data_IF_014952993066
#
_entry.id   IF_014952993066
#
_cell.length_a   1.000
_cell.length_b   1.000
_cell.length_c   1.000
_cell.angle_alpha   90.00
_cell.angle_beta   90.00
_cell.angle_gamma   90.00
#
_symmetry.space_group_name_H-M   'P 1'
#
loop_
_entity.id
_entity.type
_entity.pdbx_description
1 polymer ?
#
# COMPACT_ATOMS: atom_id res chain seq x y z
N UNK A 1 -9.40 0.73 15.07
CA UNK A 1 -9.90 2.01 14.62
C UNK A 1 -8.47 2.45 14.21
N UNK A 2 -8.81 3.17 13.15
CA UNK A 2 -6.98 3.52 12.14
C UNK A 2 -7.22 5.22 12.47
N UNK A 3 -5.51 5.70 13.14
CA UNK A 3 -5.08 6.76 12.98
C UNK A 3 -5.05 7.42 11.20
N UNK A 4 -5.53 6.39 10.95
CA UNK A 4 -5.34 7.08 9.29
C UNK A 4 -6.90 7.83 8.67
N UNK A 5 -7.63 7.30 9.59
CA UNK A 5 -9.05 7.81 9.58
C UNK A 5 -9.47 9.66 10.24
N UNK A 6 -8.05 9.99 10.91
CA UNK A 6 -7.62 11.16 11.49
C UNK A 6 -8.19 12.23 10.46
N UNK A 7 -8.65 13.62 10.72
CA UNK A 7 -8.67 14.88 9.36
C UNK A 7 -7.33 15.80 9.97
N UNK A 8 -7.14 16.30 8.91
CA UNK A 8 -5.68 17.37 9.21
C UNK A 8 -6.08 18.34 10.71
N UNK A 9 -7.26 18.66 10.50
CA UNK A 9 -7.69 19.64 11.90
C UNK A 9 -7.41 18.62 12.83
N UNK A 10 -8.17 17.76 13.07
CA UNK A 10 -7.80 16.68 14.83
C UNK A 10 -6.16 16.35 14.64
N UNK A 11 -5.03 16.03 13.81
CA UNK A 11 -3.83 16.19 13.64
C UNK A 11 -3.24 16.96 14.31
N UNK A 12 -3.37 18.26 13.86
CA UNK A 12 -3.02 19.36 14.03
C UNK A 12 -3.48 19.73 15.56
N UNK A 13 -4.86 19.35 16.15
CA UNK A 13 -5.27 19.36 17.17
C UNK A 13 -4.55 18.84 18.33
N UNK A 14 -4.15 17.46 18.10
CA UNK A 14 -3.42 16.43 19.03
C UNK A 14 -2.19 16.95 18.98
N UNK A 15 -1.42 17.61 18.40
CA UNK A 15 0.04 17.86 18.11
C UNK A 15 0.14 18.87 18.89
N UNK A 16 -0.58 19.81 18.81
CA UNK A 16 -1.20 21.68 19.56
C UNK A 16 -0.75 21.19 21.11
N UNK A 17 -1.62 19.99 21.81
CA UNK A 17 -2.13 19.35 22.68
C UNK A 17 -0.63 18.90 23.20
N UNK A 18 -0.34 17.80 22.40
CA UNK A 18 1.15 17.13 23.09
C UNK A 18 2.40 18.56 23.45
N UNK A 19 2.65 19.03 22.27
CA UNK A 19 3.99 20.20 22.22
C UNK A 19 2.99 21.83 22.91
N UNK A 20 1.94 21.53 24.08
CA UNK A 20 1.72 22.53 25.10
C UNK A 20 1.62 21.75 26.43
N UNK A 21 1.56 22.56 27.46
CA UNK A 21 0.98 22.58 28.39
C UNK A 21 1.97 21.20 29.37
N UNK A 22 0.77 20.38 30.03
CA UNK A 22 1.33 19.44 30.96
C UNK A 22 1.90 18.13 30.45
N UNK A 23 1.87 17.79 28.70
CA UNK A 23 2.12 16.95 27.88
C UNK A 23 3.91 17.36 27.71
N UNK A 24 3.71 18.91 27.05
CA UNK A 24 5.15 19.16 26.79
C UNK A 24 5.99 19.01 28.21
N UNK A 25 5.90 19.35 29.39
CA UNK A 25 6.57 18.94 30.13
C UNK A 25 6.69 17.96 30.27
N UNK A 26 6.12 16.73 30.38
CA UNK A 26 6.30 15.55 30.52
C UNK A 26 7.07 14.82 29.02
N UNK A 27 7.04 15.54 28.04
CA UNK A 27 8.30 14.95 26.79
C UNK A 27 9.78 15.28 27.29
N UNK A 28 9.23 16.59 27.45
CA UNK A 28 10.81 17.13 27.85
C UNK A 28 11.56 16.88 29.08
N UNK A 29 11.07 16.12 30.62
CA UNK A 29 11.23 15.38 31.39
C UNK A 29 11.94 14.63 31.10
N UNK A 30 12.08 13.69 29.79
CA UNK A 30 12.29 12.48 29.21
C UNK A 30 13.44 12.49 28.17
N UNK A 31 14.57 12.04 28.32
CA UNK A 31 15.98 12.03 27.46
C UNK A 31 15.58 11.43 25.91
N UNK A 32 14.91 10.25 26.34
CA UNK A 32 14.51 9.07 25.07
C UNK A 32 13.30 10.58 24.17
N UNK A 33 12.69 10.89 24.52
CA UNK A 33 10.88 11.76 23.97
C UNK A 33 11.45 13.03 23.63
N UNK A 34 12.44 13.56 24.29
CA UNK A 34 12.64 15.09 24.16
C UNK A 34 13.20 15.24 22.66
N UNK A 35 13.91 14.21 22.43
CA UNK A 35 14.25 14.81 20.63
C UNK A 35 13.16 14.31 19.74
N UNK A 36 11.87 14.04 20.10
CA UNK A 36 10.57 13.76 19.05
C UNK A 36 10.28 15.23 19.00
N UNK A 37 10.39 16.34 20.26
CA UNK A 37 10.04 17.42 20.11
C UNK A 37 9.47 17.91 19.17
N UNK A 38 11.26 18.39 18.66
CA UNK A 38 11.71 19.29 17.38
C UNK A 38 10.87 18.35 15.94
N UNK A 39 10.71 16.90 15.90
CA UNK A 39 10.00 16.29 14.82
C UNK A 39 8.85 16.58 15.01
N UNK A 40 7.76 16.22 16.15
CA UNK A 40 6.25 16.96 16.43
C UNK A 40 6.46 18.39 15.67
N UNK A 41 7.28 19.41 16.23
CA UNK A 41 6.78 20.91 15.84
C UNK A 41 7.03 20.76 14.06
N UNK A 42 7.85 20.11 13.55
CA UNK A 42 7.80 20.33 11.91
C UNK A 42 6.99 19.47 10.96
N UNK A 43 6.52 18.25 12.11
CA UNK A 43 4.86 17.99 11.44
C UNK A 43 4.05 18.80 11.29
N UNK A 44 3.67 19.65 12.73
CA UNK A 44 2.89 20.49 13.21
C UNK A 44 3.10 21.77 11.98
N UNK A 45 4.05 22.27 11.66
CA UNK A 45 4.26 23.12 10.40
C UNK A 45 3.82 22.84 9.32
N UNK A 46 4.32 21.72 9.23
CA UNK A 46 4.06 20.79 7.36
C UNK A 46 2.78 21.01 7.44
N UNK A 47 1.64 20.41 8.39
CA UNK A 47 0.34 20.21 8.59
C UNK A 47 -0.65 22.04 8.62
N UNK A 48 0.28 22.79 8.64
CA UNK A 48 -0.32 24.07 9.07
C UNK A 48 -0.10 24.65 7.67
N UNK A 49 0.97 24.49 7.46
CA UNK A 49 1.63 25.17 5.86
C UNK A 49 0.76 24.39 4.66
N UNK A 50 -0.04 22.88 5.07
CA UNK A 50 -1.06 22.27 4.13
C UNK A 50 -2.11 22.46 4.05
N UNK A 51 -2.81 23.30 5.18
CA UNK A 51 -3.92 23.90 5.12
C UNK A 51 -3.90 24.99 4.39
N UNK A 52 -3.18 26.17 4.17
CA UNK A 52 -2.87 27.59 3.14
C UNK A 52 -2.95 26.89 1.93
N UNK A 53 -2.70 25.67 1.12
CA UNK A 53 -2.76 24.94 0.01
C UNK A 53 -3.99 24.73 -0.36
N UNK A 54 -5.13 25.43 -0.68
CA UNK A 54 -6.18 24.30 -1.35
C UNK A 54 -5.58 23.13 -2.14
N UNK A 55 -6.07 22.02 -1.64
CA UNK A 55 -6.08 20.84 -2.30
C UNK A 55 -6.83 20.67 -3.02
N UNK A 56 -7.06 20.99 -4.32
CA UNK A 56 -8.64 20.19 -4.96
C UNK A 56 -9.02 19.32 -5.00
N UNK A 57 -10.06 18.52 -4.51
CA UNK A 57 -10.68 17.36 -4.65
C UNK A 57 -10.67 16.82 -6.31
N UNK A 58 -10.01 15.75 -6.41
CA UNK A 58 -10.43 15.53 -7.76
C UNK A 58 -11.58 15.60 -7.93
N UNK A 59 -12.42 15.87 -9.06
CA UNK A 59 -13.39 16.06 -9.31
C UNK A 59 -14.37 14.04 -9.58
N UNK A 60 -15.40 14.21 -9.72
CA UNK A 60 -16.00 12.37 -9.89
C UNK A 60 -15.88 12.47 -11.01
N UNK A 61 -15.96 13.30 -11.96
CA UNK A 61 -15.37 12.47 -13.54
C UNK A 61 -13.78 12.43 -13.71
N UNK A 62 -12.72 13.19 -12.92
CA UNK A 62 -11.65 12.50 -13.30
C UNK A 62 -11.08 11.30 -12.67
N UNK A 63 -11.96 10.99 -11.59
CA UNK A 63 -11.89 9.60 -10.62
C UNK A 63 -12.83 8.79 -11.03
N UNK A 64 -13.74 8.70 -12.09
CA UNK A 64 -14.32 7.38 -13.02
C UNK A 64 -13.38 7.12 -13.80
N UNK A 65 -12.78 8.68 -14.75
CA UNK A 65 -12.03 8.39 -15.77
C UNK A 65 -10.90 7.22 -15.26
N UNK A 66 -10.11 7.50 -14.12
CA UNK A 66 -8.61 6.98 -13.70
C UNK A 66 -9.11 5.75 -13.01
N UNK A 67 -10.07 5.59 -12.51
CA UNK A 67 -11.08 4.22 -12.54
C UNK A 67 -11.24 3.16 -13.68
N UNK A 68 -11.66 3.80 -14.44
CA UNK A 68 -11.60 3.10 -15.85
C UNK A 68 -10.61 2.71 -16.64
N UNK A 69 -9.48 3.54 -16.28
CA UNK A 69 -8.12 2.65 -16.59
C UNK A 69 -7.46 1.73 -15.68
N UNK A 70 -8.00 1.96 -14.71
CA UNK A 70 -7.35 0.58 -13.68
C UNK A 70 -8.03 -0.70 -14.33
N UNK A 71 -9.13 -0.62 -14.32
CA UNK A 71 -9.78 -1.70 -14.50
C UNK A 71 -9.74 -2.32 -15.93
N UNK A 72 -9.02 -1.54 -17.07
CA UNK A 72 -8.09 -1.85 -18.17
C UNK A 72 -6.72 -2.72 -18.14
N UNK A 73 -6.00 -1.95 -17.11
CA UNK A 73 -4.82 -2.32 -16.20
C UNK A 73 -4.99 -3.91 -15.76
N UNK A 74 -5.63 -3.94 -15.02
CA UNK A 74 -5.90 -4.84 -13.76
C UNK A 74 -6.38 -6.24 -14.93
N UNK A 75 -7.10 -5.73 -16.11
CA UNK A 75 -7.39 -7.19 -16.85
C UNK A 75 -6.53 -7.59 -17.81
N UNK A 76 -5.60 -6.57 -17.85
CA UNK A 76 -3.96 -6.92 -18.67
C UNK A 76 -3.25 -7.39 -18.01
N UNK A 77 -3.01 -6.81 -16.82
CA UNK A 77 -2.39 -7.70 -15.44
C UNK A 77 -2.54 -8.89 -15.18
N UNK A 78 -3.63 -9.87 -14.95
CA UNK A 78 -4.73 -11.06 -14.46
C UNK A 78 -4.35 -11.61 -15.78
N UNK A 79 -4.15 -10.86 -17.42
CA UNK A 79 -4.50 -12.09 -18.31
C UNK A 79 -2.63 -12.01 -18.38
N UNK A 80 -1.90 -11.70 -18.62
CA UNK A 80 -0.52 -11.56 -18.20
C UNK A 80 0.03 -12.52 -17.40
N UNK A 81 -0.67 -12.71 -15.95
CA UNK A 81 -0.08 -13.44 -14.72
C UNK A 81 -0.35 -14.44 -15.12
N UNK A 82 -2.05 -15.00 -15.50
CA UNK A 82 -2.47 -16.00 -16.35
C UNK A 82 -1.37 -17.16 -17.06
N UNK A 83 -1.12 -15.92 -18.27
CA UNK A 83 -0.36 -16.63 -19.39
C UNK A 83 0.77 -16.81 -19.10
N UNK A 84 1.87 -16.69 -18.24
CA UNK A 84 3.00 -16.12 -17.61
C UNK A 84 2.68 -17.82 -16.81
N UNK A 85 2.27 -17.67 -15.64
CA UNK A 85 2.11 -19.58 -14.48
C UNK A 85 1.57 -20.41 -15.62
N UNK A 86 0.84 -20.56 -16.27
CA UNK A 86 0.49 -21.32 -17.56
C UNK A 86 1.44 -21.94 -18.59
N UNK A 87 2.15 -21.11 -18.62
CA UNK A 87 3.38 -21.09 -19.56
C UNK A 87 4.35 -22.01 -18.92
N UNK A 88 4.62 -21.65 -17.69
CA UNK A 88 5.96 -22.02 -17.00
C UNK A 88 5.37 -23.26 -16.17
N UNK A 89 3.97 -23.62 -16.10
CA UNK A 89 3.88 -24.66 -15.49
C UNK A 89 3.74 -26.09 -16.87
N UNK A 90 3.52 -25.70 -18.29
CA UNK A 90 3.58 -26.00 -19.43
C UNK A 90 5.13 -26.52 -19.65
N UNK A 91 6.07 -25.53 -19.33
CA UNK A 91 7.48 -25.87 -20.17
C UNK A 91 7.78 -26.77 -18.79
N UNK A 92 8.08 -26.88 -17.59
CA UNK A 92 8.00 -27.77 -16.09
C UNK A 92 7.68 -29.15 -16.95
N UNK A 93 6.65 -28.98 -17.25
CA UNK A 93 5.71 -30.68 -17.27
C UNK A 93 6.46 -30.99 -19.28
N UNK A 94 6.52 -30.39 -19.41
CA UNK A 94 7.27 -30.55 -20.83
C UNK A 94 8.77 -31.15 -20.86
N UNK A 95 9.45 -30.79 -19.66
CA UNK A 95 10.98 -30.71 -19.78
C UNK A 95 10.98 -32.39 -19.10
N UNK A 96 12.21 -32.91 -19.72
CA UNK A 96 12.55 -34.13 -19.48
C UNK A 96 13.53 -34.60 -18.60
N UNK A 97 14.54 -33.59 -18.76
CA UNK A 97 15.65 -33.53 -17.58
C UNK A 97 15.60 -33.32 -16.69
N UNK A 98 15.88 -33.93 -15.50
CA UNK A 98 15.56 -33.36 -13.57
C UNK A 98 16.12 -32.04 -13.40
N UNK A 99 17.06 -31.80 -14.22
CA UNK A 99 17.89 -30.36 -13.33
C UNK A 99 17.29 -29.22 -14.18
N UNK A 100 17.05 -29.56 -15.37
CA UNK A 100 16.36 -27.90 -15.80
C UNK A 100 15.08 -28.34 -15.42
N UNK A 101 14.34 -29.16 -15.18
CA UNK A 101 12.69 -28.85 -13.99
C UNK A 101 13.02 -28.30 -13.04
N UNK A 102 13.85 -28.73 -12.01
CA UNK A 102 14.23 -28.27 -10.95
C UNK A 102 14.33 -27.01 -10.85
N UNK A 103 15.23 -26.37 -11.99
CA UNK A 103 15.46 -24.65 -12.42
C UNK A 103 14.11 -24.25 -12.22
N UNK A 104 12.85 -24.57 -13.11
CA UNK A 104 12.15 -24.54 -13.83
C UNK A 104 11.11 -24.00 -12.44
N UNK A 105 10.96 -24.98 -11.33
CA UNK A 105 10.01 -25.52 -10.23
C UNK A 105 10.39 -24.00 -9.24
N UNK A 106 11.80 -24.17 -9.16
CA UNK A 106 12.43 -23.34 -8.15
C UNK A 106 11.93 -21.30 -8.90
N UNK A 107 12.15 -21.38 -10.41
CA UNK A 107 11.66 -20.15 -10.88
C UNK A 107 9.77 -20.10 -10.69
N UNK A 108 8.99 -20.68 -10.63
CA UNK A 108 7.86 -20.38 -10.21
C UNK A 108 7.72 -20.10 -8.91
N UNK A 109 8.12 -20.83 -8.10
CA UNK A 109 7.78 -21.00 -6.74
C UNK A 109 8.85 -19.27 -6.34
N UNK A 110 9.38 -18.91 -7.03
CA UNK A 110 10.03 -17.80 -6.44
C UNK A 110 9.16 -16.24 -7.57
N UNK A 111 9.22 -16.36 -8.44
CA UNK A 111 8.47 -15.34 -9.29
C UNK A 111 6.69 -14.98 -9.06
N UNK A 112 6.17 -16.48 -8.23
CA UNK A 112 4.78 -16.58 -8.43
C UNK A 112 4.67 -16.91 -6.76
N UNK A 113 4.81 -16.45 -5.72
CA UNK A 113 4.85 -16.44 -3.98
C UNK A 113 3.58 -16.36 -3.43
N UNK A 114 2.56 -15.82 -4.02
CA UNK A 114 0.84 -15.85 -4.26
C UNK A 114 0.48 -17.08 -5.51
N UNK A 115 0.91 -17.54 -6.00
CA UNK A 115 0.25 -18.16 -7.46
C UNK A 115 -0.51 -17.05 -7.89
N UNK A 116 -1.78 -17.84 -8.60
CA UNK A 116 -2.44 -17.08 -9.37
C UNK A 116 -3.50 -16.22 -8.21
N UNK A 117 -3.49 -16.53 -6.90
CA UNK A 117 -4.63 -15.23 -5.63
C UNK A 117 -3.94 -14.04 -5.80
N UNK A 118 -2.81 -13.41 -6.71
CA UNK A 118 -2.81 -12.41 -6.83
C UNK A 118 -3.86 -11.60 -7.84
N UNK A 119 -4.33 -12.28 -8.77
CA UNK A 119 -5.68 -11.81 -9.43
C UNK A 119 -7.03 -11.63 -8.54
N UNK A 120 -7.15 -10.31 -8.74
CA UNK A 120 -8.43 -9.69 -8.20
C UNK A 120 -8.54 -9.84 -6.77
N UNK A 121 -6.92 -9.35 -6.53
CA UNK A 121 -6.21 -8.61 -5.33
C UNK A 121 -6.90 -7.18 -5.20
N UNK A 122 -6.26 -6.00 -4.40
CA UNK A 122 -6.34 -4.57 -4.42
C UNK A 122 -5.12 -4.42 -5.57
N UNK A 123 -5.71 -3.21 -6.70
CA UNK A 123 -5.19 -2.60 -7.51
C UNK A 123 -3.29 -2.31 -6.81
N UNK A 124 -3.52 -1.99 -6.03
CA UNK A 124 -2.08 -1.39 -4.84
C UNK A 124 -1.28 -2.55 -4.44
N UNK A 125 -1.62 -4.12 -4.09
CA UNK A 125 -1.28 -4.91 -4.10
C UNK A 125 -0.53 -5.66 -5.08
N UNK A 126 -1.56 -5.37 -6.34
CA UNK A 126 -1.26 -6.12 -7.99
C UNK A 126 -0.13 -5.15 -8.71
N UNK A 127 -0.45 -3.82 -8.04
CA UNK A 127 1.26 -2.76 -8.49
C UNK A 127 2.38 -3.28 -7.65
N UNK A 128 2.45 -3.59 -6.76
CA UNK A 128 3.05 -3.74 -5.50
C UNK A 128 3.84 -5.42 -5.92
N UNK A 129 3.17 -6.26 -6.18
CA UNK A 129 3.33 -7.35 -6.81
C UNK A 129 4.36 -7.43 -8.19
N UNK A 130 3.98 -6.54 -8.97
CA UNK A 130 4.61 -6.20 -10.23
C UNK A 130 6.11 -6.11 -10.24
N UNK A 131 5.58 -4.45 -8.66
CA UNK A 131 7.48 -4.33 -8.47
C UNK A 131 8.54 -5.28 -8.22
N UNK A 132 7.79 -5.96 -7.15
CA UNK A 132 8.43 -7.17 -6.83
C UNK A 132 9.36 -8.22 -8.20
N UNK A 133 7.95 -8.63 -8.84
CA UNK A 133 8.36 -9.06 -9.90
C UNK A 133 9.19 -8.41 -10.91
N UNK A 134 9.32 -7.02 -10.69
CA UNK A 134 10.37 -6.18 -11.96
C UNK A 134 11.62 -6.46 -11.10
N UNK A 135 12.18 -6.47 -9.61
CA UNK A 135 13.11 -6.62 -8.99
C UNK A 135 13.79 -7.87 -9.67
N UNK A 136 13.44 -8.95 -9.36
CA UNK A 136 13.66 -10.30 -9.66
C UNK A 136 14.29 -10.68 -11.39
N UNK A 137 13.40 -9.92 -12.21
CA UNK A 137 13.70 -9.69 -13.39
C UNK A 137 14.94 -9.01 -13.71
N UNK A 138 15.44 -8.24 -12.64
CA UNK A 138 16.93 -7.70 -12.95
C UNK A 138 18.34 -9.21 -12.73
N UNK A 139 17.79 -10.32 -12.17
CA UNK A 139 18.59 -11.19 -12.23
C UNK A 139 18.75 -12.09 -13.38
N UNK A 140 20.22 -11.82 -14.25
CA UNK A 140 20.52 -12.28 -15.44
C UNK A 140 20.22 -13.67 -15.58
N UNK A 141 20.00 -14.66 -14.75
CA UNK A 141 19.26 -16.13 -14.53
C UNK A 141 18.22 -16.05 -14.68
N UNK A 142 17.73 -15.48 -14.30
CA UNK A 142 16.15 -15.67 -14.25
C UNK A 142 15.64 -15.05 -15.71
N UNK A 143 16.19 -13.97 -16.39
CA UNK A 143 16.43 -13.59 -17.58
C UNK A 143 16.74 -14.48 -18.38
N UNK A 144 17.71 -15.54 -18.44
CA UNK A 144 18.29 -16.03 -19.64
C UNK A 144 16.98 -17.48 -19.29
N UNK A 145 16.44 -18.28 -18.34
CA UNK A 145 15.57 -19.17 -18.10
C UNK A 145 14.56 -18.52 -18.56
N UNK A 146 14.13 -17.75 -18.48
CA UNK A 146 12.54 -16.72 -18.86
C UNK A 146 12.35 -16.41 -20.38
N UNK A 147 13.79 -16.61 -21.36
CA UNK A 147 14.02 -15.70 -22.58
C UNK A 147 14.09 -17.07 -23.36
N UNK A 148 14.38 -18.38 -22.64
CA UNK A 148 14.56 -19.94 -23.52
C UNK A 148 12.86 -20.53 -23.47
N UNK A 149 12.16 -19.88 -22.85
CA UNK A 149 10.42 -20.07 -22.98
C UNK A 149 9.87 -19.42 -23.53
N UNK A 150 9.08 -20.00 -24.88
CA UNK A 150 8.38 -19.47 -25.76
C UNK A 150 7.38 -19.99 -26.61
N UNK A 151 6.54 -19.53 -26.76
CA UNK A 151 5.51 -19.55 -27.49
C UNK A 151 5.42 -18.86 -28.54
N UNK A 152 4.42 -19.37 -29.69
CA UNK A 152 4.37 -19.20 -31.13
C UNK A 152 2.87 -19.14 -31.44
N UNK A 153 2.90 -17.52 -31.29
CA UNK A 153 1.28 -16.99 -32.04
C UNK A 153 1.35 -17.05 -33.93
N UNK A 154 -0.06 -16.50 -34.24
CA UNK A 154 -0.45 -16.32 -35.45
C UNK A 154 0.50 -14.54 -35.75
N UNK A 155 0.32 -14.43 -34.33
CA UNK A 155 1.33 -13.11 -34.49
C UNK A 155 2.93 -12.67 -34.29
N UNK A 156 3.22 -14.09 -33.73
CA UNK A 156 4.90 -13.91 -34.05
C UNK A 156 5.31 -14.83 -32.78
N UNK A 157 6.79 -14.83 -32.62
CA UNK A 157 7.69 -15.15 -31.69
C UNK A 157 7.05 -14.70 -30.48
N UNK A 158 6.85 -15.39 -29.28
CA UNK A 158 6.99 -14.52 -28.39
C UNK A 158 7.14 -15.69 -26.91
N UNK A 159 8.02 -14.64 -26.03
CA UNK A 159 8.75 -15.17 -24.83
C UNK A 159 7.92 -14.93 -23.39
N UNK A 160 8.49 -15.86 -22.21
CA UNK A 160 8.11 -15.59 -20.90
C UNK A 160 8.33 -14.35 -20.46
N UNK A 161 9.80 -14.01 -21.05
CA UNK A 161 10.13 -12.87 -20.62
C UNK A 161 9.29 -11.48 -20.70
N UNK A 162 9.01 -11.74 -22.35
CA UNK A 162 7.89 -10.20 -22.89
C UNK A 162 6.86 -10.54 -21.99
N UNK A 163 6.12 -11.51 -21.65
CA UNK A 163 4.86 -11.69 -20.56
C UNK A 163 5.33 -10.87 -19.56
N UNK A 164 6.91 -11.16 -19.10
CA UNK A 164 7.13 -10.90 -17.06
C UNK A 164 6.80 -9.24 -17.41
N UNK A 165 7.62 -8.82 -18.14
CA UNK A 165 8.00 -7.32 -18.93
C UNK A 165 7.14 -6.55 -18.86
N UNK A 166 6.34 -7.19 -19.31
CA UNK A 166 4.61 -6.55 -19.64
C UNK A 166 3.64 -6.57 -18.52
N UNK A 167 3.85 -7.36 -17.75
CA UNK A 167 3.06 -7.22 -16.40
C UNK A 167 3.88 -5.91 -15.63
N UNK A 168 5.65 -6.21 -15.55
CA UNK A 168 6.00 -5.22 -14.40
C UNK A 168 5.25 -3.78 -15.48
N UNK A 169 5.35 -3.49 -16.54
CA UNK A 169 5.06 -1.95 -17.28
C UNK A 169 3.74 -1.89 -16.89
N UNK A 170 2.72 -3.22 -16.89
CA UNK A 170 1.57 -2.64 -16.42
C UNK A 170 1.17 -2.34 -14.97
N UNK A 171 2.13 -3.04 -13.92
CA UNK A 171 1.76 -2.51 -12.62
C UNK A 171 2.52 -1.35 -12.18
N UNK A 172 3.36 -0.80 -13.10
CA UNK A 172 3.81 0.66 -12.82
C UNK A 172 3.09 1.70 -13.50
N UNK A 173 2.32 1.14 -14.87
CA UNK A 173 1.02 1.79 -14.90
C UNK A 173 -0.32 2.16 -14.23
N UNK A 174 -0.55 1.19 -13.14
CA UNK A 174 -1.59 0.63 -12.23
C UNK A 174 -0.73 1.87 -10.76
N UNK A 175 0.12 1.81 -11.04
CA UNK A 175 1.03 2.63 -9.86
C UNK A 175 0.96 3.88 -9.76
N UNK A 176 0.85 4.49 -11.42
CA UNK A 176 0.80 5.89 -11.72
C UNK A 176 -0.98 6.77 -11.63
N UNK A 177 -1.39 5.53 -11.87
CA UNK A 177 -2.82 6.18 -11.60
C UNK A 177 -3.28 5.93 -10.31
N UNK A 178 -2.61 5.03 -9.60
CA UNK A 178 -3.21 4.74 -8.11
C UNK A 178 -2.74 6.25 -7.44
N UNK A 179 -1.92 6.51 -7.71
CA UNK A 179 -0.89 8.00 -7.17
C UNK A 179 -1.73 8.62 -7.41
N UNK A 180 -2.17 9.02 -8.84
CA UNK A 180 -3.15 10.61 -9.26
C UNK A 180 -4.63 10.34 -8.94
N UNK A 181 -5.01 8.45 -8.31
CA UNK A 181 -6.47 8.50 -7.58
C UNK A 181 -6.12 9.35 -5.90
N UNK A 182 -4.69 9.20 -5.30
CA UNK A 182 -4.56 9.80 -4.11
C UNK A 182 -4.13 11.11 -3.94
N UNK A 183 -3.51 11.38 -5.05
CA UNK A 183 -2.95 12.91 -4.98
C UNK A 183 -4.45 13.93 -5.68
N UNK A 184 -4.71 14.24 -4.46
CA UNK A 184 -6.02 15.35 -4.79
C UNK A 184 -5.31 16.78 -5.40
N UNK A 185 -3.94 16.75 -6.13
CA UNK A 185 -3.42 17.78 -6.97
C UNK A 185 -3.66 16.88 -8.09
N UNK A 186 -3.41 18.14 -9.79
CA UNK A 186 -3.58 17.69 -10.96
C UNK A 186 -2.42 17.20 -11.16
N UNK A 187 -1.43 17.55 -10.68
CA UNK A 187 0.17 17.44 -10.99
C UNK A 187 0.86 16.02 -10.62
N UNK A 188 0.03 15.40 -9.97
CA UNK A 188 0.71 13.46 -9.21
C UNK A 188 1.17 13.52 -8.82
N UNK A 189 1.95 14.42 -8.33
CA UNK A 189 2.86 14.26 -6.72
C UNK A 189 1.83 14.22 -5.64
N UNK A 190 2.08 13.45 -3.82
CA UNK A 190 1.35 13.43 -3.26
C UNK A 190 1.30 15.08 -2.48
N UNK A 191 -0.24 15.30 -2.07
CA UNK A 191 -0.34 16.66 -1.92
C UNK A 191 0.51 16.79 -0.21
N UNK A 192 1.06 18.43 0.01
CA UNK A 192 1.60 18.61 0.84
C UNK A 192 0.93 18.19 2.58
N UNK A 193 -0.25 18.25 2.21
CA UNK A 193 -1.17 17.75 3.15
C UNK A 193 -1.77 15.69 3.16
N UNK A 194 -1.24 15.22 2.16
CA UNK A 194 -1.13 14.03 2.61
C UNK A 194 0.26 13.43 3.10
N UNK A 195 1.16 13.88 2.61
CA UNK A 195 2.86 13.80 2.94
C UNK A 195 2.72 13.88 4.52
N UNK A 196 2.72 15.56 4.99
CA UNK A 196 2.29 15.52 6.00
C UNK A 196 1.21 14.49 7.10
N UNK A 197 0.18 14.22 7.01
CA UNK A 197 -0.74 13.32 7.75
C UNK A 197 -0.06 11.80 7.59
N UNK A 198 0.70 11.20 6.65
CA UNK A 198 1.73 10.00 6.87
C UNK A 198 2.62 10.77 8.03
N UNK A 199 3.55 11.64 7.71
CA UNK A 199 4.83 11.83 8.77
C UNK A 199 3.72 11.91 10.07
N UNK A 200 2.51 12.59 9.94
CA UNK A 200 2.17 12.51 11.38
C UNK A 200 1.76 11.24 12.05
N UNK A 201 1.26 10.62 11.16
CA UNK A 201 0.64 9.02 11.35
C UNK A 201 2.05 8.13 11.69
N UNK A 202 3.23 8.26 10.99
CA UNK A 202 4.31 7.65 11.71
C UNK A 202 5.09 8.37 12.65
N UNK A 203 5.17 9.55 13.28
CA UNK A 203 5.52 10.56 14.02
C UNK A 203 5.07 9.80 15.39
N UNK A 204 3.59 10.06 15.33
CA UNK A 204 2.88 9.64 16.30
C UNK A 204 2.86 8.00 17.09
N UNK A 205 2.76 7.33 16.20
CA UNK A 205 3.24 6.00 16.37
C UNK A 205 4.42 5.61 16.68
N UNK A 206 5.45 6.36 16.40
CA UNK A 206 6.80 6.24 17.04
C UNK A 206 6.91 7.02 18.71
N UNK A 207 6.59 7.97 18.87
CA UNK A 207 6.34 8.65 19.92
C UNK A 207 5.53 7.62 21.00
N UNK A 208 4.30 7.14 20.63
CA UNK A 208 3.49 6.16 21.45
C UNK A 208 4.29 5.14 21.93
N UNK A 209 4.89 4.51 21.05
CA UNK A 209 5.58 3.50 21.18
C UNK A 209 6.90 3.66 22.64
N UNK A 210 7.46 4.66 21.80
CA UNK A 210 8.27 5.22 22.93
C UNK A 210 8.15 5.34 24.29
N UNK A 211 7.00 6.56 24.53
CA UNK A 211 6.32 6.59 25.58
C UNK A 211 5.76 5.25 26.30
N UNK A 212 5.26 3.87 25.97
CA UNK A 212 4.49 3.04 26.28
C UNK A 212 5.83 2.38 26.96
N UNK A 213 7.00 2.17 26.25
CA UNK A 213 8.70 1.58 27.02
C UNK A 213 9.10 2.47 28.26
N UNK A 214 9.01 4.13 27.78
CA UNK A 214 9.48 4.65 28.88
C UNK A 214 8.47 4.48 30.21
N UNK A 215 7.11 4.64 30.31
CA UNK A 215 6.41 4.96 30.89
C UNK A 215 5.40 3.66 31.38
N UNK A 216 6.09 2.56 30.96
CA UNK A 216 5.14 1.36 31.20
C UNK A 216 4.86 0.95 33.12
N UNK A 217 5.60 1.38 34.03
CA UNK A 217 4.97 1.51 35.19
C UNK A 217 4.31 2.87 35.65
N UNK A 218 4.41 3.88 34.96
CA UNK A 218 3.65 5.32 34.91
C UNK A 218 2.47 5.39 34.09
N UNK A 219 1.20 4.67 33.94
CA UNK A 219 0.42 4.64 32.82
C UNK A 219 -0.77 5.84 32.84
N UNK A 220 -0.17 6.63 33.70
CA UNK A 220 -1.09 8.12 33.70
C UNK A 220 -0.32 9.02 32.64
N UNK A 221 1.23 9.13 32.83
CA UNK A 221 1.82 10.05 31.91
C UNK A 221 1.48 9.42 30.58
N UNK A 222 1.11 8.23 29.96
CA UNK A 222 0.87 7.81 28.84
C UNK A 222 -0.63 8.23 28.23
N UNK A 223 -1.59 7.92 29.78
CA UNK A 223 -3.40 9.11 29.38
C UNK A 223 -2.68 10.33 29.46
N UNK A 224 -1.95 11.32 30.10
CA UNK A 224 -1.58 12.62 29.43
C UNK A 224 -1.24 13.20 28.27
N UNK A 225 -0.30 12.22 27.80
CA UNK A 225 0.10 12.61 26.15
C UNK A 225 -1.07 12.06 24.95
N UNK A 226 -1.56 10.98 25.59
CA UNK A 226 -2.58 10.47 24.24
C UNK A 226 -3.90 10.66 24.78
N UNK A 227 -4.03 11.86 25.36
CA UNK A 227 -5.60 12.72 26.03
C UNK A 227 -6.13 13.23 24.31
N UNK A 228 -5.71 14.09 24.35
CA UNK A 228 -6.49 14.77 22.73
C UNK A 228 -6.38 13.61 21.75
N UNK A 229 -5.34 12.39 21.33
CA UNK A 229 -5.98 11.68 20.33
C UNK A 229 -7.23 10.54 20.56
N UNK A 230 -7.21 10.18 21.95
CA UNK A 230 -8.61 9.25 22.43
C UNK A 230 -9.80 10.37 22.19
N UNK A 231 -9.75 11.67 22.62
CA UNK A 231 -10.99 12.53 22.08
C UNK A 231 -11.21 12.22 20.73
N UNK A 232 -10.51 12.73 20.02
CA UNK A 232 -10.71 12.96 18.62
C UNK A 232 -10.80 11.70 18.00
N UNK A 233 -10.19 10.48 18.34
CA UNK A 233 -10.93 8.83 18.02
C UNK A 233 -12.50 8.99 18.06
N UNK A 234 -12.67 9.01 19.66
CA UNK A 234 -13.94 8.97 20.42
C UNK A 234 -15.16 9.72 19.50
N UNK A 235 -14.49 10.78 18.56
CA UNK A 235 -15.60 11.88 17.63
C UNK A 235 -15.75 11.22 16.09
N UNK A 236 -14.69 10.20 15.69
CA UNK A 236 -15.00 9.52 14.71
C UNK A 236 -16.25 8.99 14.60
N UNK A 237 -17.12 9.09 13.50
CA UNK A 237 -18.62 8.21 13.36
C UNK A 237 -17.77 6.32 13.70
N UNK A 238 -18.59 5.66 14.46
CA UNK A 238 -18.11 4.50 14.52
C UNK A 238 -18.87 3.78 12.84
N UNK A 239 -18.19 3.41 12.29
CA UNK A 239 -18.62 2.74 11.19
C UNK A 239 -19.62 1.81 11.82
N UNK A 240 -20.53 1.97 11.60
CA UNK A 240 -21.40 0.18 11.55
C UNK A 240 -20.78 -0.66 10.92
N UNK A 241 -20.37 -1.55 10.98
CA UNK A 241 -19.79 -2.66 9.98
C UNK A 241 -20.81 -2.94 9.19
N UNK A 242 -20.55 -3.24 8.61
CA UNK A 242 -21.32 -3.75 7.82
C UNK A 242 -22.77 -5.04 7.78
N UNK A 243 -23.90 -4.59 8.12
CA UNK A 243 -25.01 -5.58 8.40
C UNK A 243 -24.47 -6.66 7.10
N UNK A 244 -24.06 -7.78 7.41
CA UNK A 244 -24.21 -9.50 6.61
C UNK A 244 -25.78 -9.05 6.40
N UNK A 245 -25.84 -9.25 4.76
CA UNK A 245 -27.22 -9.81 4.07
C UNK A 245 -27.40 -11.07 4.55
N UNK A 246 -28.46 -11.83 4.81
CA UNK A 246 -28.26 -13.10 5.31
C UNK A 246 -28.43 -13.99 3.88
N UNK A 247 -27.19 -14.32 3.78
CA UNK A 247 -27.22 -15.03 2.71
C UNK A 247 -28.23 -16.46 2.48
N UNK A 248 -28.59 -16.30 1.19
CA UNK A 248 -30.06 -17.38 1.25
C UNK A 248 -29.69 -19.02 1.26
N UNK A 249 -30.21 -19.22 2.15
CA UNK A 249 -30.03 -20.66 2.62
C UNK A 249 -30.06 -22.06 1.31
N UNK A 250 -29.61 -22.36 0.57
CA UNK A 250 -29.09 -23.66 -0.59
C UNK A 250 -30.09 -24.83 0.36
N UNK A 251 -31.26 -24.98 0.59
CA UNK A 251 -31.82 -25.96 0.74
C UNK A 251 -32.98 -25.78 0.54
N UNK A 252 -33.72 -26.63 -0.72
CA UNK A 252 -34.62 -27.26 -1.40
C UNK A 252 -34.84 -27.33 -2.76
N UNK A 253 -34.64 -27.87 -3.35
CA UNK A 253 -35.48 -28.63 -4.78
C UNK A 253 -34.73 -30.28 -4.92
N UNK A 254 -36.39 -30.69 -4.86
CA UNK A 254 -35.56 -31.85 -5.18
C UNK A 254 -35.47 -32.37 -6.33
#
# INVERSE_FOLDING_TARGET
MSIVKLSSPSMILILEYMLSGESLKLLKSNDLLTPMIVRLQKVLDNLRASRELLSTPLTPEKEKAIRKILRTLDLIHDNRYRSLSLLLELAENAVTGEEYKLQITSLIEDLFPFGLSIIGMKWVDEAGEAQRLGKQLEDQNVQSLLSGIKFTTKEGEHTALELAKEIVTTGQKMSKQLVALVSLDETGGFTLETQARRQFTKMYRHVNNLAQLEWEEQPKNIKIITKAFREQMAQLPVTKDEEEEPTPNPSSIF
#
